data_IF_862399328813
#
_entry.id   IF_862399328813
#
_cell.length_a   1.000
_cell.length_b   1.000
_cell.length_c   1.000
_cell.angle_alpha   90.00
_cell.angle_beta   90.00
_cell.angle_gamma   90.00
#
_symmetry.space_group_name_H-M   'P 1'
#
loop_
_entity.id
_entity.type
_entity.pdbx_description
1 polymer ?
#
# COMPACT_ATOMS: atom_id res chain seq x y z
N UNK A 1 -3.69 -26.53 -5.20
CA UNK A 1 -4.10 -25.61 -5.29
C UNK A 1 -3.54 -24.42 -4.22
N UNK A 2 -2.41 -24.38 -4.06
CA UNK A 2 -2.37 -23.64 -2.50
C UNK A 2 -1.16 -22.80 -2.30
N UNK A 3 -0.60 -21.76 -3.52
CA UNK A 3 0.24 -21.41 -3.52
C UNK A 3 0.20 -20.18 -3.00
N UNK A 4 -0.88 -19.63 -2.39
CA UNK A 4 -1.32 -17.82 -1.50
C UNK A 4 -2.41 -18.87 0.15
N UNK A 5 -1.96 -20.11 0.26
CA UNK A 5 -2.76 -20.66 1.49
C UNK A 5 -2.22 -20.41 2.71
N UNK A 6 -0.74 -20.73 2.42
CA UNK A 6 -0.06 -20.65 3.93
C UNK A 6 0.92 -18.92 3.48
N UNK A 7 -0.24 -18.47 4.45
CA UNK A 7 0.20 -16.36 4.56
C UNK A 7 0.94 -15.79 3.57
N UNK A 8 0.29 -14.90 2.87
CA UNK A 8 1.16 -14.03 1.88
C UNK A 8 2.19 -13.20 2.66
N UNK A 9 2.79 -13.30 3.28
CA UNK A 9 3.31 -12.59 4.27
C UNK A 9 5.08 -12.30 3.53
N UNK A 10 5.33 -11.42 2.99
CA UNK A 10 6.17 -10.44 2.96
C UNK A 10 7.54 -10.93 3.71
N UNK A 11 8.92 -10.64 3.64
CA UNK A 11 10.03 -11.17 4.77
C UNK A 11 9.90 -10.48 5.63
N UNK A 12 9.70 -11.75 6.96
CA UNK A 12 8.92 -10.78 8.01
C UNK A 12 9.68 -10.09 9.15
N UNK A 13 11.26 -10.23 9.09
CA UNK A 13 11.75 -10.31 10.33
C UNK A 13 11.47 -8.45 10.04
N UNK A 14 11.43 -7.49 11.64
CA UNK A 14 11.83 -6.80 12.09
C UNK A 14 12.86 -5.86 11.23
N UNK A 15 12.55 -4.86 10.93
CA UNK A 15 14.60 -4.02 10.77
C UNK A 15 14.88 -3.47 11.61
N UNK A 16 16.20 -3.11 11.29
CA UNK A 16 17.48 -2.66 12.31
C UNK A 16 17.82 -1.31 12.97
N UNK A 17 16.65 -0.67 12.51
CA UNK A 17 16.18 0.65 12.70
C UNK A 17 14.94 1.45 13.27
N UNK A 18 14.78 2.39 14.32
CA UNK A 18 13.37 2.79 14.97
C UNK A 18 12.39 3.29 13.74
N UNK A 19 11.65 3.49 14.05
CA UNK A 19 10.38 4.22 12.82
C UNK A 19 11.16 6.20 12.62
N UNK A 20 11.58 6.46 13.71
CA UNK A 20 12.26 8.08 13.70
C UNK A 20 13.49 7.92 12.64
N UNK A 21 14.01 6.79 12.84
CA UNK A 21 15.85 6.87 12.06
C UNK A 21 14.90 5.92 10.29
N UNK A 22 13.94 5.75 10.36
CA UNK A 22 13.40 5.57 8.73
C UNK A 22 12.86 6.29 8.01
N UNK A 23 12.40 7.32 9.33
CA UNK A 23 11.58 8.35 8.53
C UNK A 23 12.65 9.82 8.86
N UNK A 24 13.61 10.07 9.33
CA UNK A 24 14.96 10.63 8.90
C UNK A 24 15.60 10.56 7.78
N UNK A 25 16.02 8.99 7.72
CA UNK A 25 16.84 8.33 6.37
C UNK A 25 15.86 8.96 4.92
N UNK A 26 14.27 8.80 5.00
CA UNK A 26 13.68 9.42 3.96
C UNK A 26 14.11 10.70 3.92
N UNK A 27 13.58 11.31 4.77
CA UNK A 27 13.89 13.07 4.46
C UNK A 27 15.25 13.34 4.28
N UNK A 28 16.48 12.65 4.31
CA UNK A 28 17.76 12.80 4.06
C UNK A 28 17.97 12.38 2.94
N UNK A 29 17.25 11.04 2.00
CA UNK A 29 16.92 10.92 0.66
C UNK A 29 16.26 12.00 0.09
N UNK A 30 15.92 12.91 0.54
CA UNK A 30 15.26 14.13 -0.57
C UNK A 30 13.32 13.79 -0.50
N UNK A 31 12.93 12.91 0.01
CA UNK A 31 11.90 12.09 0.18
C UNK A 31 11.06 13.23 1.51
N UNK A 32 9.78 13.17 1.56
CA UNK A 32 8.67 12.94 2.08
C UNK A 32 8.17 12.74 3.58
N UNK A 33 7.81 13.13 4.89
CA UNK A 33 6.93 12.85 5.90
C UNK A 33 5.58 13.09 5.72
N UNK A 34 5.22 12.21 5.40
CA UNK A 34 3.60 13.35 5.18
C UNK A 34 2.61 12.93 6.23
N UNK A 35 1.86 13.23 7.01
CA UNK A 35 1.22 13.59 7.86
C UNK A 35 -0.37 13.71 7.88
N UNK A 36 -1.03 12.25 7.96
CA UNK A 36 -2.58 11.79 7.97
C UNK A 36 -3.40 12.81 9.08
N UNK A 37 -4.61 12.91 9.01
CA UNK A 37 -5.32 13.66 10.12
C UNK A 37 -6.84 12.94 9.85
N UNK A 38 -7.48 12.85 11.20
CA UNK A 38 -8.73 11.81 11.62
C UNK A 38 -8.64 10.35 11.48
N UNK A 39 -9.50 9.88 11.28
CA UNK A 39 -9.94 8.73 12.24
C UNK A 39 -9.97 7.65 10.28
N UNK A 40 -10.03 6.64 10.87
CA UNK A 40 -10.31 5.15 9.85
C UNK A 40 -11.51 5.36 9.59
N UNK A 41 -12.25 5.15 8.18
CA UNK A 41 -13.53 5.03 8.38
C UNK A 41 -13.42 4.30 6.72
N UNK A 42 -12.63 3.59 6.45
CA UNK A 42 -12.16 3.05 5.26
C UNK A 42 -13.27 1.54 4.45
N UNK A 43 -13.81 1.43 3.73
CA UNK A 43 -15.08 0.35 3.45
C UNK A 43 -14.52 -0.67 2.59
N UNK A 44 -13.81 -0.15 1.94
CA UNK A 44 -13.27 -1.14 0.39
C UNK A 44 -11.87 -1.09 0.50
N UNK A 45 -11.16 -1.63 -0.64
CA UNK A 45 -9.78 -1.96 -1.11
C UNK A 45 -9.82 -1.87 -2.47
N UNK A 46 -9.11 -1.09 -3.20
CA UNK A 46 -9.26 -0.78 -4.27
C UNK A 46 -7.73 -1.64 -5.02
N UNK A 47 -7.08 -2.42 -5.73
CA UNK A 47 -6.78 -3.00 -5.95
C UNK A 47 -6.25 -2.72 -7.97
N UNK A 48 -5.61 -1.55 -7.73
CA UNK A 48 -5.56 -0.84 -9.88
C UNK A 48 -4.39 -1.56 -10.02
N UNK A 49 -4.46 -1.92 -11.46
CA UNK A 49 -3.51 -2.42 -12.52
C UNK A 49 -3.97 -1.91 -13.50
N UNK A 50 -4.15 -0.46 -13.31
CA UNK A 50 -4.33 0.70 -14.42
C UNK A 50 -2.60 0.90 -14.54
N UNK A 51 -2.08 0.80 -15.14
CA UNK A 51 -0.59 1.56 -15.36
C UNK A 51 -0.78 2.71 -15.48
N UNK A 52 0.30 3.81 -15.17
CA UNK A 52 0.45 5.23 -14.69
C UNK A 52 -0.50 6.12 -14.14
N UNK A 53 -1.95 5.48 -13.59
CA UNK A 53 -2.74 6.03 -12.99
C UNK A 53 -3.50 5.27 -11.38
N UNK A 54 -4.06 6.13 -11.08
CA UNK A 54 -3.93 6.24 -8.89
C UNK A 54 -5.26 6.86 -9.22
N UNK A 55 -5.66 6.79 -7.30
CA UNK A 55 -6.99 7.19 -7.23
C UNK A 55 -6.56 8.21 -5.90
N UNK A 56 -7.42 8.95 -5.58
CA UNK A 56 -7.21 10.01 -4.61
C UNK A 56 -7.97 9.19 -3.08
N UNK A 57 -7.23 9.92 -1.81
CA UNK A 57 -7.93 9.39 -0.81
C UNK A 57 -9.57 10.58 -0.98
N UNK A 58 -9.95 10.11 0.24
CA UNK A 58 -11.14 10.63 0.15
C UNK A 58 -11.96 10.34 1.88
N UNK A 59 -11.74 11.86 2.50
CA UNK A 59 -12.09 11.88 4.01
C UNK A 59 -12.96 11.73 4.19
N UNK A 60 -14.28 11.81 3.45
CA UNK A 60 -15.87 11.66 3.55
C UNK A 60 -16.09 10.53 3.14
N UNK A 61 -15.47 9.32 2.22
CA UNK A 61 -15.83 8.68 1.77
C UNK A 61 -14.56 7.61 1.49
N UNK A 62 -13.76 6.87 3.03
CA UNK A 62 -12.31 6.71 2.73
C UNK A 62 -12.28 5.32 2.02
N UNK A 63 -11.38 5.04 1.18
CA UNK A 63 -10.71 3.38 0.63
C UNK A 63 -9.35 3.60 0.96
N UNK A 64 -9.08 2.53 1.66
CA UNK A 64 -7.50 1.71 1.01
C UNK A 64 -7.32 1.59 -0.71
N UNK A 65 -6.25 2.24 -0.93
CA UNK A 65 -5.92 2.68 -2.49
C UNK A 65 -4.44 1.83 -2.73
N UNK A 66 -4.18 0.79 -3.45
CA UNK A 66 -3.26 -0.20 -3.41
C UNK A 66 -2.96 0.36 -5.30
N UNK A 67 -2.00 0.55 -5.29
CA UNK A 67 -1.70 0.56 -6.79
C UNK A 67 -0.75 -0.63 -7.46
N UNK A 68 -1.17 -2.03 -7.45
CA UNK A 68 -0.60 -2.96 -7.87
C UNK A 68 0.26 -2.74 -9.08
N UNK A 69 0.05 -2.11 -9.91
CA UNK A 69 0.83 -1.79 -11.26
C UNK A 69 2.45 -1.37 -10.54
N UNK A 70 2.09 -0.58 -9.64
CA UNK A 70 3.56 0.03 -8.75
C UNK A 70 3.89 -1.25 -8.14
N UNK A 71 3.69 -1.95 -7.77
CA UNK A 71 4.26 -3.05 -7.26
C UNK A 71 4.99 -4.01 -8.36
N UNK A 72 4.39 -4.00 -9.52
CA UNK A 72 5.57 -4.45 -10.51
C UNK A 72 6.53 -3.88 -11.35
N UNK A 73 6.68 -2.38 -10.85
CA UNK A 73 7.37 -1.45 -11.52
C UNK A 73 8.60 -1.52 -10.47
N UNK A 74 8.31 -1.88 -9.35
CA UNK A 74 9.30 -2.18 -8.46
C UNK A 74 10.00 -3.09 -8.49
N UNK A 75 9.49 -4.62 -8.90
CA UNK A 75 10.17 -5.85 -9.40
C UNK A 75 9.86 -6.68 -7.92
N UNK A 76 8.56 -6.22 -7.09
CA UNK A 76 7.63 -7.02 -6.75
C UNK A 76 7.09 -8.27 -6.76
N UNK A 77 6.62 -9.35 -6.06
CA UNK A 77 5.25 -10.00 -6.52
C UNK A 77 4.09 -9.93 -6.08
N UNK A 78 3.28 -9.52 -7.40
CA UNK A 78 2.51 -8.35 -7.31
C UNK A 78 1.16 -9.11 -6.90
N UNK A 79 1.11 -10.49 -6.96
CA UNK A 79 -0.13 -11.32 -6.39
C UNK A 79 -0.08 -11.17 -5.03
N UNK A 80 1.37 -11.80 -4.56
CA UNK A 80 1.63 -11.79 -3.27
C UNK A 80 1.58 -10.70 -2.85
N UNK A 81 1.97 -9.64 -3.25
CA UNK A 81 1.86 -7.74 -2.47
C UNK A 81 0.17 -7.46 -2.17
N UNK A 82 -0.55 -7.98 -3.40
CA UNK A 82 -1.44 -8.13 -3.09
C UNK A 82 -2.63 -8.68 -2.36
N UNK A 83 -2.15 -9.91 -1.41
CA UNK A 83 -2.68 -10.81 -0.29
C UNK A 83 -1.77 -9.93 0.58
N UNK A 84 -0.98 -9.41 0.70
CA UNK A 84 -0.08 -8.57 1.96
C UNK A 84 -0.73 -7.20 2.29
N UNK A 85 -1.40 -6.43 0.85
CA UNK A 85 -2.13 -5.50 1.49
C UNK A 85 -3.28 -5.96 2.28
N UNK A 86 -4.25 -6.86 2.05
CA UNK A 86 -5.46 -7.68 2.73
C UNK A 86 -5.38 -7.66 3.61
N UNK A 87 -4.21 -9.15 4.42
CA UNK A 87 -3.82 -9.24 5.28
C UNK A 87 -3.20 -8.36 6.37
N UNK A 88 -2.64 -7.06 5.61
CA UNK A 88 -2.19 -5.79 6.42
C UNK A 88 -3.91 -5.22 6.90
N UNK A 89 -4.46 -4.66 6.22
CA UNK A 89 -6.25 -4.67 6.83
C UNK A 89 -6.76 -5.73 7.43
N UNK A 90 -6.36 -6.92 7.64
CA UNK A 90 -7.17 -8.00 8.49
C UNK A 90 -6.45 -7.19 9.69
N UNK A 91 -5.14 -7.58 9.74
CA UNK A 91 -4.29 -7.41 11.40
C UNK A 91 -4.55 -6.24 11.84
N UNK A 92 -5.01 -4.66 11.25
CA UNK A 92 -5.11 -3.91 12.04
C UNK A 92 -7.09 -3.81 12.20
N UNK A 93 -7.41 -4.82 12.48
CA UNK A 93 -8.95 -5.20 12.86
C UNK A 93 -9.00 -6.01 13.00
N UNK A 94 -8.65 -6.53 14.19
CA UNK A 94 -8.52 -8.35 14.73
C UNK A 94 -10.18 -8.34 15.29
N UNK A 95 -10.70 -7.30 15.73
CA UNK A 95 -12.21 -7.68 16.05
C UNK A 95 -13.57 -7.51 15.33
N UNK A 96 -13.07 -7.21 13.92
CA UNK A 96 -14.25 -7.47 13.36
C UNK A 96 -14.64 -8.81 12.80
N UNK A 97 -15.32 -9.37 13.06
CA UNK A 97 -15.99 -10.73 12.49
C UNK A 97 -17.26 -11.31 12.24
N UNK A 98 -17.88 -11.78 11.51
CA UNK A 98 -17.20 -11.35 9.82
C UNK A 98 -16.88 -10.16 9.39
N UNK A 99 -16.10 -9.86 9.09
CA UNK A 99 -15.96 -8.42 8.92
C UNK A 99 -16.27 -8.43 6.96
N UNK A 100 -17.34 -7.59 6.95
CA UNK A 100 -17.52 -6.96 5.60
C UNK A 100 -16.56 -6.55 4.27
N UNK A 101 -15.64 -6.87 4.46
CA UNK A 101 -14.13 -6.76 3.92
C UNK A 101 -14.43 -6.49 1.93
N UNK A 102 -14.58 -5.34 1.31
CA UNK A 102 -15.08 -5.34 0.08
C UNK A 102 -13.38 -5.56 -0.53
N UNK A 103 -13.18 -5.97 -1.68
CA UNK A 103 -11.99 -6.03 -2.88
C UNK A 103 -12.37 -5.33 -3.97
N UNK A 104 -12.14 -4.33 -4.78
CA UNK A 104 -12.07 -4.15 -6.20
C UNK A 104 -11.05 -3.98 -6.82
N UNK A 105 -10.49 -5.42 -7.97
CA UNK A 105 -9.67 -5.48 -8.49
C UNK A 105 -9.76 -4.51 -10.32
N UNK A 106 -9.54 -3.45 -9.50
CA UNK A 106 -9.34 -2.53 -11.18
C UNK A 106 -8.25 -2.67 -12.27
N UNK A 107 -8.91 -3.53 -13.26
CA UNK A 107 -8.05 -3.47 -14.46
C UNK A 107 -8.43 -2.83 -15.92
N UNK A 108 -7.60 -2.83 -16.93
CA UNK A 108 -7.76 -2.18 -18.25
C UNK A 108 -8.82 -2.63 -18.54
N UNK A 109 -8.68 -4.01 -18.85
CA UNK A 109 -10.13 -4.61 -19.28
C UNK A 109 -10.19 -5.76 -18.86
N UNK A 110 -11.46 -6.99 -18.87
CA UNK A 110 -11.49 -8.26 -18.37
C UNK A 110 -10.24 -9.44 -18.39
N UNK A 111 -9.41 -9.48 -17.25
CA UNK A 111 -8.61 -9.97 -17.64
C UNK A 111 -8.57 -11.70 -17.48
N UNK A 112 -7.61 -12.04 -18.40
CA UNK A 112 -7.83 -14.01 -18.12
C UNK A 112 -6.59 -14.23 -17.15
N UNK A 113 -5.60 -13.86 -16.57
CA UNK A 113 -4.48 -14.53 -15.41
C UNK A 113 -4.14 -13.35 -14.55
N UNK A 114 -4.11 -13.81 -13.36
CA UNK A 114 -3.78 -12.83 -12.30
C UNK A 114 -4.90 -12.18 -11.39
N UNK A 115 -5.41 -11.30 -12.18
CA UNK A 115 -6.20 -10.85 -11.23
C UNK A 115 -7.52 -11.88 -10.51
N UNK A 116 -7.72 -13.04 -11.64
CA UNK A 116 -8.48 -13.75 -11.30
C UNK A 116 -8.28 -14.53 -9.96
N UNK A 117 -6.79 -14.91 -10.29
CA UNK A 117 -6.40 -15.79 -8.80
C UNK A 117 -6.36 -14.82 -7.63
N UNK A 118 -5.63 -13.32 -7.63
CA UNK A 118 -6.19 -12.70 -6.40
C UNK A 118 -7.64 -12.80 -5.72
N UNK A 119 -8.18 -12.90 -6.33
CA UNK A 119 -9.91 -12.65 -5.87
C UNK A 119 -10.47 -13.87 -5.46
N UNK A 120 -10.02 -14.66 -6.25
CA UNK A 120 -9.86 -16.41 -5.47
C UNK A 120 -8.98 -16.43 -4.18
N UNK A 121 -7.83 -16.24 -4.06
CA UNK A 121 -7.03 -15.65 -3.00
C UNK A 121 -7.61 -14.87 -2.03
N UNK A 122 -8.22 -13.71 -2.05
CA UNK A 122 -9.65 -12.85 -1.25
C UNK A 122 -10.47 -13.67 -0.71
N UNK A 123 -11.44 -14.52 -1.63
CA UNK A 123 -13.01 -14.83 -1.07
C UNK A 123 -12.47 -16.10 -0.83
N UNK A 124 -11.22 -16.59 -0.52
CA UNK A 124 -10.69 -17.71 0.06
C UNK A 124 -10.40 -16.95 1.72
N UNK A 125 -10.31 -16.01 2.05
CA UNK A 125 -10.18 -15.33 3.45
C UNK A 125 -11.52 -14.64 3.60
N UNK A 126 -12.53 -14.76 2.88
CA UNK A 126 -13.65 -14.43 3.42
C UNK A 126 -14.12 -13.01 2.94
N UNK A 127 -13.18 -12.63 1.73
CA UNK A 127 -13.54 -11.03 1.16
C UNK A 127 -14.76 -10.97 0.29
N UNK A 128 -15.45 -10.17 0.27
CA UNK A 128 -16.44 -9.82 -1.34
C UNK A 128 -15.52 -9.18 -1.96
N UNK A 129 -14.39 -10.40 -2.91
CA UNK A 129 -14.02 -9.75 -4.29
C UNK A 129 -14.34 -9.29 -5.17
N UNK A 130 -14.34 -8.47 -6.53
CA UNK A 130 -14.34 -8.69 -7.79
C UNK A 130 -13.90 -7.88 -8.59
N UNK A 131 -14.04 -7.90 -9.51
CA UNK A 131 -12.58 -7.75 -10.97
C UNK A 131 -14.04 -6.61 -11.20
N UNK A 132 -13.12 -4.97 -11.17
CA UNK A 132 -14.11 -4.06 -12.38
C UNK A 132 -12.62 -3.79 -13.44
N UNK A 133 -13.57 -3.03 -14.18
CA UNK A 133 -12.82 -2.73 -15.29
C UNK A 133 -12.23 -0.91 -15.32
N UNK A 134 -11.72 -0.66 -15.84
CA UNK A 134 -10.88 0.90 -16.44
C UNK A 134 -12.49 1.93 -16.41
N UNK A 135 -13.06 1.29 -17.42
CA UNK A 135 -14.68 2.06 -17.79
C UNK A 135 -15.83 2.51 -16.69
N UNK A 136 -15.49 1.34 -15.59
CA UNK A 136 -16.52 1.35 -14.60
C UNK A 136 -15.91 2.36 -13.51
N UNK A 137 -14.41 2.79 -13.61
CA UNK A 137 -13.45 3.25 -12.77
C UNK A 137 -13.38 4.49 -13.25
N UNK A 138 -13.84 5.18 -13.93
CA UNK A 138 -13.23 6.54 -14.62
C UNK A 138 -13.43 7.94 -14.24
N UNK A 139 -14.56 7.39 -13.71
CA UNK A 139 -14.59 9.01 -12.74
C UNK A 139 -13.31 9.17 -11.50
N UNK A 140 -13.18 7.95 -11.51
CA UNK A 140 -12.01 7.98 -10.14
C UNK A 140 -10.47 7.86 -9.89
N UNK A 141 -10.58 7.54 -11.68
CA UNK A 141 -8.54 7.55 -11.66
C UNK A 141 -8.39 8.70 -12.46
N UNK A 142 -7.71 8.70 -11.81
CA UNK A 142 -6.54 10.58 -12.39
C UNK A 142 -4.86 10.09 -12.76
N UNK A 143 -4.86 10.79 -13.36
CA UNK A 143 -2.89 10.54 -13.81
C UNK A 143 -2.50 10.33 -13.15
N UNK A 144 -1.18 9.47 -12.54
CA UNK A 144 -0.15 10.21 -12.00
C UNK A 144 0.78 10.78 -12.34
N UNK A 145 1.09 11.89 -11.33
CA UNK A 145 2.08 12.92 -11.75
C UNK A 145 3.43 12.46 -11.13
N UNK A 146 4.32 13.37 -11.72
CA UNK A 146 5.78 13.36 -11.46
C UNK A 146 6.22 13.98 -9.92
N UNK A 147 5.90 14.89 -9.46
CA UNK A 147 5.37 15.45 -8.37
C UNK A 147 4.36 15.07 -7.30
N UNK A 148 3.89 14.25 -7.60
CA UNK A 148 2.92 13.17 -6.72
C UNK A 148 3.93 12.32 -5.78
N UNK A 149 3.79 11.77 -4.63
CA UNK A 149 4.48 11.23 -3.40
C UNK A 149 3.74 9.38 -3.69
N UNK A 150 4.69 8.87 -4.10
CA UNK A 150 4.36 7.38 -3.66
C UNK A 150 4.35 6.76 -1.67
N UNK A 151 3.07 7.30 -1.87
CA UNK A 151 2.55 7.50 -0.32
C UNK A 151 1.78 6.15 -0.07
N UNK A 152 1.49 6.46 1.44
CA UNK A 152 0.29 5.02 1.55
C UNK A 152 -0.76 4.48 0.66
N UNK A 153 -0.84 3.51 1.48
CA UNK A 153 -2.75 3.51 0.95
C UNK A 153 -3.90 3.82 1.49
N UNK A 154 -3.76 4.23 2.63
CA UNK A 154 -4.13 5.42 3.64
C UNK A 154 -5.33 5.93 2.89
N UNK A 155 -6.67 5.81 3.55
CA UNK A 155 -7.80 6.50 2.82
C UNK A 155 -8.04 7.55 3.56
N UNK A 156 -7.33 8.40 4.75
CA UNK A 156 -7.68 9.30 5.56
C UNK A 156 -7.03 10.69 4.80
N UNK A 157 -7.50 11.72 5.20
CA UNK A 157 -6.62 12.91 4.29
C UNK A 157 -5.26 13.20 5.49
N UNK A 158 -4.67 14.16 4.61
CA UNK A 158 -3.44 14.50 4.37
C UNK A 158 -2.75 15.76 4.26
N UNK A 159 -2.00 16.13 5.13
CA UNK A 159 -1.11 17.56 4.60
C UNK A 159 -0.40 17.77 2.71
N UNK A 160 -1.18 16.52 2.39
CA UNK A 160 -0.16 16.21 0.99
C UNK A 160 -1.62 17.26 0.17
N UNK A 161 -1.46 17.84 -0.91
CA UNK A 161 -2.39 18.90 -2.03
C UNK A 161 -2.11 18.33 -3.15
N UNK A 162 -3.29 18.74 -3.87
CA UNK A 162 -3.06 19.12 -5.35
C UNK A 162 -2.47 17.85 -6.09
N UNK A 163 -1.56 17.64 -6.81
CA UNK A 163 -0.15 17.09 -7.48
C UNK A 163 0.41 15.77 -6.97
N UNK A 164 0.23 15.98 -5.38
CA UNK A 164 1.13 15.73 -4.30
C UNK A 164 0.49 13.97 -3.82
N UNK A 165 -1.12 14.18 -4.19
CA UNK A 165 -1.89 13.28 -3.87
C UNK A 165 -2.00 12.20 -5.45
N UNK A 166 -1.49 12.56 -6.40
CA UNK A 166 -1.79 11.86 -7.44
C UNK A 166 -0.22 10.93 -7.74
N UNK A 167 0.56 10.65 -6.48
CA UNK A 167 1.88 9.28 -6.80
C UNK A 167 0.88 8.27 -6.48
N UNK A 168 1.62 7.17 -6.99
CA UNK A 168 1.10 5.44 -6.52
C UNK A 168 1.12 5.51 -5.14
N UNK A 169 -0.19 4.33 -4.99
CA UNK A 169 -0.40 4.34 -3.22
C UNK A 169 0.43 2.76 -2.86
N UNK A 170 1.05 2.66 -2.06
CA UNK A 170 1.94 1.26 -1.43
C UNK A 170 1.86 1.64 -0.14
N UNK A 171 2.11 0.06 0.79
CA UNK A 171 1.92 -0.15 1.79
C UNK A 171 2.92 0.74 2.26
N UNK A 172 2.46 1.53 3.68
CA UNK A 172 3.31 2.71 4.08
C UNK A 172 4.29 2.90 3.22
N UNK A 173 3.81 3.52 2.11
CA UNK A 173 4.43 4.17 0.84
C UNK A 173 5.92 3.48 0.84
N UNK A 174 7.19 3.67 0.32
CA UNK A 174 8.63 3.05 0.69
C UNK A 174 8.59 2.00 1.49
N UNK A 175 7.68 1.57 2.50
CA UNK A 175 7.90 0.62 3.61
C UNK A 175 7.70 -0.35 2.62
N UNK A 176 6.42 -0.18 2.17
CA UNK A 176 5.98 -1.37 1.21
C UNK A 176 7.23 -2.48 0.22
N UNK A 177 7.86 -1.14 -0.15
CA UNK A 177 9.15 -2.21 -1.18
C UNK A 177 9.79 -2.47 -0.37
N UNK A 178 10.42 -1.56 0.99
CA UNK A 178 11.25 -2.11 1.84
C UNK A 178 11.27 -3.66 2.33
N UNK A 179 9.90 -3.43 3.03
CA UNK A 179 9.74 -5.36 3.90
C UNK A 179 9.05 -6.11 2.61
N UNK A 180 8.74 -5.90 1.40
CA UNK A 180 8.88 -7.20 0.41
C UNK A 180 10.10 -8.02 0.32
N UNK A 181 11.18 -6.76 0.44
CA UNK A 181 12.57 -6.80 -0.28
C UNK A 181 13.42 -7.55 0.80
N UNK A 182 12.76 -7.59 2.11
CA UNK A 182 13.38 -7.97 3.46
C UNK A 182 14.34 -7.08 3.76
N UNK A 183 14.58 -5.60 3.64
CA UNK A 183 15.89 -4.81 3.72
C UNK A 183 15.49 -4.25 5.10
N UNK A 184 16.99 -4.19 5.96
CA UNK A 184 17.12 -4.51 7.40
C UNK A 184 17.55 -3.27 7.49
N UNK A 185 18.66 -2.27 7.13
CA UNK A 185 19.09 -0.80 7.65
C UNK A 185 18.70 0.17 6.44
N UNK A 186 18.96 1.16 7.38
CA UNK A 186 19.25 2.61 6.70
C UNK A 186 19.59 2.52 5.41
N UNK A 187 20.64 1.89 5.16
CA UNK A 187 21.10 2.87 3.94
C UNK A 187 20.12 1.76 2.42
N UNK A 188 20.03 0.08 2.77
CA UNK A 188 19.07 -0.37 2.14
C UNK A 188 17.85 0.47 1.74
N UNK A 189 17.55 1.03 3.12
CA UNK A 189 16.11 2.36 2.53
C UNK A 189 16.57 3.58 1.79
N UNK A 190 17.45 3.78 2.10
CA UNK A 190 18.01 4.97 1.05
C UNK A 190 17.83 5.02 -0.31
N UNK A 191 18.60 3.28 -0.68
CA UNK A 191 18.73 3.13 -1.93
C UNK A 191 17.32 2.73 -2.51
N UNK A 192 16.05 2.18 -1.72
CA UNK A 192 14.69 2.34 -2.10
C UNK A 192 14.62 3.94 -2.33
N UNK A 193 14.69 4.86 -1.88
CA UNK A 193 14.44 6.40 -1.85
C UNK A 193 14.75 6.64 -3.30
N UNK A 194 16.63 6.72 -3.27
CA UNK A 194 16.88 6.74 -4.83
C UNK A 194 16.06 5.90 -5.95
N UNK A 195 15.98 5.04 -6.09
CA UNK A 195 14.76 4.08 -6.85
C UNK A 195 13.80 4.90 -7.23
N UNK A 196 12.66 5.13 -6.16
CA UNK A 196 11.52 5.97 -6.25
C UNK A 196 11.46 7.05 -7.03
N UNK A 197 12.76 7.77 -6.64
CA UNK A 197 12.94 9.45 -6.91
C UNK A 197 13.54 8.55 -8.87
N UNK A 198 14.40 8.03 -9.21
CA UNK A 198 14.61 7.64 -10.68
C UNK A 198 13.62 7.22 -11.57
N UNK A 199 12.46 5.91 -10.77
CA UNK A 199 11.07 5.75 -11.20
C UNK A 199 10.45 6.99 -11.35
N UNK A 200 10.29 8.55 -11.11
CA UNK A 200 9.76 9.69 -11.60
C UNK A 200 8.70 9.82 -10.07
N UNK A 201 8.96 9.59 -9.22
CA UNK A 201 7.95 9.80 -7.85
C UNK A 201 8.79 10.28 -6.87
N UNK A 202 7.96 10.85 -5.98
CA UNK A 202 8.25 11.31 -4.33
C UNK A 202 8.71 10.51 -3.29
N UNK A 203 9.09 10.03 -3.03
CA UNK A 203 9.53 9.04 -1.90
C UNK A 203 8.85 9.37 -0.87
N UNK A 204 8.10 8.64 0.23
CA UNK A 204 7.17 9.39 1.08
C UNK A 204 6.89 8.05 1.86
N UNK A 205 7.32 8.22 3.44
CA UNK A 205 6.59 7.38 4.73
C UNK A 205 5.42 8.73 5.25
N UNK A 206 4.65 7.93 5.93
CA UNK A 206 3.59 8.84 6.69
C UNK A 206 3.38 8.81 8.40
N UNK A 207 3.22 9.50 9.21
CA UNK A 207 2.71 9.16 10.64
C UNK A 207 1.58 9.85 10.81
N UNK A 208 0.76 9.94 11.71
CA UNK A 208 -0.05 10.87 11.97
C UNK A 208 0.00 11.88 13.16
N UNK A 209 -1.14 12.44 13.42
CA UNK A 209 -0.91 13.37 15.24
C UNK A 209 -0.17 12.67 16.43
N UNK A 210 0.25 11.25 16.13
CA UNK A 210 0.63 10.38 17.35
C UNK A 210 1.86 9.98 16.81
N UNK A 211 2.75 10.87 15.82
CA UNK A 211 3.77 10.79 15.10
C UNK A 211 4.25 9.75 14.36
N UNK A 212 5.68 9.39 13.69
CA UNK A 212 5.80 8.23 13.10
C UNK A 212 5.03 6.95 13.20
N UNK A 213 4.91 6.33 14.40
CA UNK A 213 3.57 4.87 14.14
C UNK A 213 2.27 5.21 13.66
N UNK A 214 1.77 6.59 13.22
CA UNK A 214 0.32 6.70 12.76
C UNK A 214 0.01 5.56 12.02
N UNK A 215 1.90 5.47 10.93
CA UNK A 215 1.09 4.19 10.04
C UNK A 215 0.61 3.25 10.61
N UNK A 216 -0.13 2.28 10.11
CA UNK A 216 -0.74 1.07 10.62
C UNK A 216 0.07 0.15 10.00
N UNK A 217 1.13 0.24 8.80
CA UNK A 217 1.69 -0.91 8.41
C UNK A 217 3.29 -0.94 8.99
N UNK A 218 3.75 0.30 8.97
CA UNK A 218 4.73 0.60 9.73
C UNK A 218 4.90 0.28 11.19
N UNK A 219 3.77 0.09 11.69
CA UNK A 219 3.60 -0.53 13.30
C UNK A 219 3.77 -1.71 13.34
N UNK A 220 3.08 -2.63 12.16
CA UNK A 220 3.13 -4.08 12.05
C UNK A 220 4.50 -4.46 12.29
N UNK A 221 4.89 -3.91 11.19
CA UNK A 221 6.32 -4.07 10.83
C UNK A 221 7.47 -4.01 11.67
N UNK A 222 6.97 -3.16 12.34
CA UNK A 222 8.01 -2.37 14.02
C UNK A 222 7.84 -3.18 14.76
N UNK A 223 7.14 -4.22 14.67
CA UNK A 223 6.74 -4.55 16.36
C UNK A 223 6.45 -6.08 15.81
N UNK A 224 6.89 -6.49 14.76
CA UNK A 224 7.82 -8.01 14.13
C UNK A 224 5.63 -8.46 14.15
N UNK A 225 5.24 -7.60 13.54
CA UNK A 225 3.69 -8.51 13.52
C UNK A 225 3.24 -8.92 12.10
N UNK A 226 4.36 -9.21 11.61
CA UNK A 226 4.13 -9.75 10.13
C UNK A 226 4.58 -11.20 10.33
N UNK A 227 5.20 -11.23 11.24
CA UNK A 227 5.78 -12.97 11.50
C UNK A 227 4.94 -13.06 11.93
N UNK A 228 4.98 -15.09 11.32
CA UNK A 228 3.59 -16.15 11.50
C UNK A 228 3.26 -15.74 13.42
N UNK A 229 2.19 -16.11 13.44
CA UNK A 229 1.71 -16.41 14.62
C UNK A 229 1.50 -17.87 15.16
#
# INVERSE_FOLDING_TARGET
NDKFADEGMVNESKPKFSADDGAKTVQKAGGVVENHVGKHTEKVVYLNFIDGMTLEPNADDQRFIVDAWAAGKFNLDVPKYCVTAAATVEKLNPGQKPCPWKAFIVTPSEPRFGPAEIVGALQGRGWQASIQTKSMNKSQLVPVDPAGYLKCVDGRGSDAKGAQQHGPKMLGGVYGIAVNRGIKTTKELEAICKEVKDAGHVPTVHGDEGGILGCGFCKLWLNDKFADE
#
